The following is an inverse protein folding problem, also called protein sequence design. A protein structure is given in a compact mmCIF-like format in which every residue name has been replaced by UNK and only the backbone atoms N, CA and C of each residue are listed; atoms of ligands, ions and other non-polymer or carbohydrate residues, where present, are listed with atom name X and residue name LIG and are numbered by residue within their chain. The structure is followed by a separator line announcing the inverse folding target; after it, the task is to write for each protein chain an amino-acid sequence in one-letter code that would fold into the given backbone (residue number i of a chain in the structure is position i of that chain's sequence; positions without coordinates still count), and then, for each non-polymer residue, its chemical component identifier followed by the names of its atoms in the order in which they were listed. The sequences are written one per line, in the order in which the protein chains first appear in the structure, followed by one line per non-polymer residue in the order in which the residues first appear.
data_IF_358399543641
#
_entry.id   IF_358399543641
#
_cell.length_a   1.000
_cell.length_b   1.000
_cell.length_c   1.000
_cell.angle_alpha   90.00
_cell.angle_beta   90.00
_cell.angle_gamma   90.00
#
_symmetry.space_group_name_H-M   'P 1'
#
loop_
_entity.id
_entity.type
_entity.pdbx_description
1 polymer ?
#
# COMPACT_ATOMS: atom_id res chain seq x y z
N UNK A 1 -1.21 -20.52 -15.85
CA UNK A 1 -0.59 -21.06 -14.52
C UNK A 1 -1.46 -21.42 -13.57
N UNK A 2 -1.15 -21.80 -13.17
CA UNK A 2 -2.14 -22.40 -12.03
C UNK A 2 -1.73 -21.14 -10.84
N UNK A 3 -3.25 -20.15 -10.86
CA UNK A 3 -3.09 -19.30 -9.66
C UNK A 3 -3.55 -19.31 -8.48
N UNK A 4 -3.25 -19.67 -7.17
CA UNK A 4 -3.68 -19.46 -6.05
C UNK A 4 -4.01 -17.79 -5.92
N UNK A 5 -5.30 -17.60 -5.20
CA UNK A 5 -5.52 -16.79 -4.60
C UNK A 5 -5.93 -16.24 -3.00
N UNK A 6 -5.45 -15.02 -2.81
CA UNK A 6 -5.27 -14.75 -0.97
C UNK A 6 -6.48 -13.72 -1.51
N UNK A 7 -7.75 -13.62 -0.89
CA UNK A 7 -8.60 -13.01 -1.27
C UNK A 7 -9.02 -12.15 0.15
N UNK A 8 -8.97 -10.25 -0.07
CA UNK A 8 -9.01 -9.35 0.59
C UNK A 8 -10.96 -9.28 0.10
N UNK A 9 -11.75 -8.91 1.09
CA UNK A 9 -13.25 -8.05 1.28
C UNK A 9 -13.27 -7.11 0.09
N UNK A 10 -12.28 -6.32 -0.11
CA UNK A 10 -12.65 -5.41 -1.22
C UNK A 10 -12.50 -5.43 -2.51
N UNK A 11 -11.52 -7.31 -2.60
CA UNK A 11 -11.57 -7.99 -3.76
C UNK A 11 -12.70 -8.72 -4.57
N UNK A 12 -13.58 -8.84 -3.20
CA UNK A 12 -14.69 -9.46 -3.68
C UNK A 12 -15.66 -8.69 -3.95
N UNK A 13 -15.71 -7.50 -3.59
CA UNK A 13 -16.76 -6.58 -3.60
C UNK A 13 -16.62 -5.67 -5.13
N UNK A 14 -15.54 -6.20 -5.90
CA UNK A 14 -15.17 -5.54 -6.79
C UNK A 14 -15.61 -5.77 -8.29
N UNK A 15 -16.46 -7.79 -8.48
CA UNK A 15 -16.42 -8.10 -9.57
C UNK A 15 -15.47 -8.71 -10.43
N UNK A 16 -14.10 -8.61 -10.01
CA UNK A 16 -12.83 -8.83 -10.53
C UNK A 16 -12.72 -9.97 -11.05
N UNK A 17 -13.16 -11.00 -9.54
CA UNK A 17 -12.80 -11.83 -9.16
C UNK A 17 -13.20 -13.20 -10.41
N UNK A 18 -14.32 -13.29 -11.35
CA UNK A 18 -14.82 -14.08 -12.32
C UNK A 18 -14.13 -13.75 -13.12
N UNK A 19 -13.04 -12.71 -13.22
CA UNK A 19 -12.49 -12.68 -14.67
C UNK A 19 -10.94 -12.93 -14.50
N UNK A 20 -10.48 -13.19 -13.41
CA UNK A 20 -9.52 -13.83 -12.95
C UNK A 20 -9.57 -14.72 -13.20
N UNK A 21 -8.44 -15.83 -14.12
CA UNK A 21 -8.24 -17.56 -14.37
C UNK A 21 -7.72 -17.92 -13.17
N UNK A 22 -8.00 -18.63 -11.44
CA UNK A 22 -7.76 -19.44 -11.18
C UNK A 22 -8.09 -20.05 -10.32
N UNK A 23 -7.28 -21.07 -10.21
CA UNK A 23 -7.46 -22.32 -9.52
C UNK A 23 -8.50 -22.90 -7.72
N UNK A 24 -7.67 -22.22 -7.15
CA UNK A 24 -8.04 -22.19 -5.92
C UNK A 24 -7.74 -20.69 -4.95
N UNK A 25 -8.48 -20.49 -4.45
CA UNK A 25 -8.20 -19.11 -3.23
C UNK A 25 -8.68 -19.41 -1.80
N UNK A 26 -7.92 -18.41 -0.73
CA UNK A 26 -8.19 -18.52 0.86
C UNK A 26 -8.26 -17.08 1.11
N UNK A 27 -9.35 -17.23 1.95
CA UNK A 27 -9.67 -15.91 3.09
C UNK A 27 -9.50 -16.81 4.46
N UNK A 28 -9.31 -15.48 5.18
CA UNK A 28 -9.51 -15.45 6.95
C UNK A 28 -11.01 -15.61 6.92
N UNK A 29 -11.42 -16.30 8.25
CA UNK A 29 -13.28 -16.39 8.43
C UNK A 29 -13.35 -14.58 8.95
N UNK A 30 -12.26 -13.85 9.57
CA UNK A 30 -13.30 -12.88 9.82
C UNK A 30 -13.10 -12.03 8.36
N UNK A 31 -12.63 -11.97 7.43
CA UNK A 31 -12.81 -11.55 6.01
C UNK A 31 -14.15 -11.95 5.48
N UNK A 32 -14.23 -13.19 5.90
CA UNK A 32 -15.43 -14.37 5.33
C UNK A 32 -16.74 -13.81 6.04
N UNK A 33 -16.72 -13.55 6.98
CA UNK A 33 -18.05 -13.05 7.98
C UNK A 33 -18.28 -11.47 7.65
N UNK A 34 -17.65 -10.50 7.17
CA UNK A 34 -17.48 -9.33 6.94
C UNK A 34 -18.44 -9.17 5.58
N UNK A 35 -17.99 -10.11 4.58
CA UNK A 35 -18.62 -10.22 3.14
C UNK A 35 -20.34 -10.49 3.35
N UNK A 36 -20.29 -11.16 4.75
CA UNK A 36 -21.90 -12.26 4.33
C UNK A 36 -23.08 -10.68 4.87
N UNK A 37 -22.44 -9.66 5.65
CA UNK A 37 -23.40 -8.54 5.87
C UNK A 37 -23.99 -7.75 4.42
N UNK A 38 -23.36 -7.58 3.27
CA UNK A 38 -23.23 -6.40 2.58
C UNK A 38 -24.06 -6.96 1.40
N UNK A 39 -24.88 -7.94 0.89
CA UNK A 39 -25.54 -8.23 -0.02
C UNK A 39 -24.53 -9.21 -1.10
N UNK A 40 -23.31 -9.85 -0.93
CA UNK A 40 -22.28 -10.28 -1.56
C UNK A 40 -23.03 -11.61 -1.80
N UNK A 41 -23.81 -12.18 -1.22
CA UNK A 41 -24.24 -13.45 -1.29
C UNK A 41 -24.08 -14.57 -2.71
N UNK A 42 -24.98 -13.60 -3.63
CA UNK A 42 -25.15 -14.36 -4.93
C UNK A 42 -23.26 -14.90 -5.86
N UNK A 43 -22.21 -13.59 -5.03
CA UNK A 43 -20.77 -14.08 -5.63
C UNK A 43 -20.73 -14.86 -5.11
N UNK A 44 -20.32 -14.84 -4.19
CA UNK A 44 -19.84 -15.83 -3.23
C UNK A 44 -20.77 -17.50 -3.48
N UNK A 45 -22.06 -17.68 -3.64
CA UNK A 45 -22.39 -18.57 -4.21
C UNK A 45 -22.07 -18.92 -5.15
N UNK A 46 -21.47 -18.92 -6.37
CA UNK A 46 -20.64 -19.27 -7.77
C UNK A 46 -19.20 -19.46 -7.39
N UNK A 47 -18.44 -18.72 -6.70
CA UNK A 47 -17.37 -19.04 -6.03
C UNK A 47 -17.32 -19.99 -4.67
N UNK A 48 -17.59 -20.21 -4.43
CA UNK A 48 -17.59 -21.32 -3.33
C UNK A 48 -17.08 -22.89 -3.77
N UNK A 49 -16.81 -23.12 -4.78
CA UNK A 49 -16.04 -24.35 -5.19
C UNK A 49 -14.67 -24.58 -5.45
N UNK A 50 -14.17 -23.31 -5.27
CA UNK A 50 -13.18 -22.29 -5.20
C UNK A 50 -12.04 -22.07 -4.08
N UNK A 51 -13.25 -21.32 -3.30
CA UNK A 51 -12.77 -20.14 -2.21
C UNK A 51 -13.08 -21.44 -1.04
N UNK A 52 -11.37 -21.29 -0.24
CA UNK A 52 -11.51 -22.18 0.85
C UNK A 52 -11.33 -21.00 2.38
N UNK A 53 -11.78 -21.28 3.61
CA UNK A 53 -11.54 -20.34 4.86
C UNK A 53 -10.39 -21.12 5.02
N UNK A 54 -9.20 -20.45 5.48
CA UNK A 54 -8.33 -20.50 6.45
C UNK A 54 -7.47 -19.74 7.28
N UNK A 55 -7.54 -19.83 8.57
CA UNK A 55 -6.99 -18.93 9.40
C UNK A 55 -5.18 -18.88 9.34
N UNK A 56 -4.63 -17.67 9.59
CA UNK A 56 -3.23 -17.99 9.81
C UNK A 56 -2.66 -18.53 11.47
N UNK A 57 -1.45 -18.75 11.28
CA UNK A 57 -0.99 -19.35 12.32
C UNK A 57 -0.49 -17.89 13.40
N UNK A 58 -1.00 -18.14 14.36
CA UNK A 58 0.01 -16.86 15.47
C UNK A 58 1.63 -17.00 15.25
N UNK A 59 2.26 -17.50 14.65
CA UNK A 59 3.42 -17.19 14.60
C UNK A 59 3.55 -15.89 12.81
N UNK A 60 2.95 -16.52 12.55
CA UNK A 60 3.23 -15.94 10.56
C UNK A 60 2.32 -14.47 11.11
N UNK A 61 1.39 -14.46 12.08
CA UNK A 61 0.79 -13.03 12.59
C UNK A 61 1.60 -12.21 13.09
N UNK A 62 2.69 -12.60 13.96
CA UNK A 62 3.82 -11.89 14.86
C UNK A 62 4.79 -11.36 13.75
N UNK A 63 4.66 -12.28 12.65
CA UNK A 63 5.64 -11.82 11.53
C UNK A 63 5.40 -10.64 10.61
N UNK A 64 3.91 -10.69 10.59
CA UNK A 64 3.42 -9.58 9.51
C UNK A 64 3.27 -8.14 10.38
N UNK A 65 2.67 -8.62 11.52
CA UNK A 65 2.47 -7.59 12.54
C UNK A 65 3.94 -6.82 12.65
N UNK A 66 4.84 -7.17 13.19
CA UNK A 66 6.62 -6.72 13.40
C UNK A 66 6.47 -5.61 11.96
N UNK A 67 6.91 -6.66 10.89
CA UNK A 67 6.98 -5.65 9.49
C UNK A 67 5.85 -4.49 9.32
N UNK A 68 4.70 -4.73 9.84
CA UNK A 68 4.11 -3.78 9.72
C UNK A 68 4.43 -2.21 10.54
N UNK A 69 4.57 -2.78 11.88
CA UNK A 69 4.94 -1.90 13.07
C UNK A 69 6.56 -1.31 12.61
N UNK A 70 7.43 -1.80 11.80
CA UNK A 70 9.07 -1.31 11.26
C UNK A 70 8.37 -0.50 9.80
N UNK A 71 7.26 -0.38 9.43
CA UNK A 71 7.49 0.16 8.27
C UNK A 71 6.16 1.42 8.74
N UNK A 72 5.86 1.47 9.98
CA UNK A 72 5.41 2.30 10.52
C UNK A 72 3.47 2.90 10.26
N UNK A 73 3.46 1.27 10.06
CA UNK A 73 1.80 1.01 9.66
C UNK A 73 1.01 0.84 11.15
N UNK A 74 0.66 2.22 12.08
CA UNK A 74 0.01 2.31 12.71
C UNK A 74 -1.62 2.03 13.25
N UNK A 75 -2.34 1.49 12.11
CA UNK A 75 -3.73 2.21 11.33
C UNK A 75 -4.11 0.75 10.55
N UNK A 76 -3.08 -0.28 10.32
CA UNK A 76 -3.65 -1.54 9.62
C UNK A 76 -4.93 -2.20 10.07
N UNK A 77 -5.79 -2.34 9.93
CA UNK A 77 -6.81 -3.46 10.57
C UNK A 77 -6.67 -4.89 11.19
N UNK A 78 -6.64 -5.23 11.82
CA UNK A 78 -6.55 -6.71 12.54
C UNK A 78 -6.49 -7.60 11.04
N UNK A 79 -7.65 -7.32 10.09
CA UNK A 79 -7.91 -8.08 9.49
C UNK A 79 -6.87 -8.46 8.17
N UNK A 80 -6.10 -6.91 7.65
CA UNK A 80 -4.86 -6.66 6.81
C UNK A 80 -3.86 -7.52 7.35
N UNK A 81 -3.70 -7.31 8.71
CA UNK A 81 -2.27 -8.38 9.29
C UNK A 81 -2.88 -10.23 9.13
N UNK A 82 -3.86 -10.07 9.48
CA UNK A 82 -4.29 -11.53 8.97
C UNK A 82 -4.26 -12.10 7.69
N UNK A 83 -4.41 -11.31 6.89
CA UNK A 83 -4.41 -11.54 5.59
C UNK A 83 -3.32 -11.58 4.69
N UNK A 84 -2.56 -10.85 5.38
CA UNK A 84 -1.07 -10.54 4.91
C UNK A 84 -0.16 -11.81 5.59
N UNK A 85 -0.44 -12.33 6.60
CA UNK A 85 0.10 -13.25 7.10
C UNK A 85 -0.32 -15.24 6.96
N UNK A 86 -1.34 -14.96 6.30
CA UNK A 86 -2.12 -16.13 5.78
C UNK A 86 -1.37 -16.66 4.24
N UNK A 87 -1.38 -15.19 3.32
CA UNK A 87 -0.98 -15.12 2.30
C UNK A 87 0.96 -15.53 2.78
N UNK A 88 1.57 -14.92 3.48
CA UNK A 88 2.75 -15.32 3.75
C UNK A 88 2.94 -17.30 4.16
N UNK A 89 2.04 -17.69 5.03
CA UNK A 89 2.07 -18.82 4.91
C UNK A 89 1.80 -19.89 3.44
N UNK A 90 0.91 -19.61 2.87
CA UNK A 90 0.54 -20.33 1.34
C UNK A 90 1.49 -20.28 1.05
N UNK A 91 2.12 -18.66 0.67
CA UNK A 91 3.67 -18.85 -0.14
C UNK A 91 4.53 -19.64 0.30
N UNK A 92 4.78 -19.95 1.61
CA UNK A 92 5.99 -20.87 1.86
C UNK A 92 5.78 -22.11 1.76
N UNK A 93 4.44 -22.76 1.93
CA UNK A 93 4.00 -23.72 1.88
C UNK A 93 4.16 -24.15 0.31
N UNK A 94 3.69 -23.33 -0.54
CA UNK A 94 3.62 -23.89 -1.88
C UNK A 94 5.23 -23.72 -2.82
N UNK A 95 6.08 -22.58 -2.41
CA UNK A 95 7.43 -22.97 -2.65
C UNK A 95 7.99 -24.04 -1.81
N UNK A 96 7.90 -24.45 -0.86
CA UNK A 96 8.32 -25.47 0.22
C UNK A 96 7.85 -27.05 -0.48
N UNK A 97 6.74 -26.97 -1.15
CA UNK A 97 6.31 -28.12 -1.90
C UNK A 97 7.06 -28.67 -2.88
N UNK A 98 6.94 -27.24 -3.74
CA UNK A 98 7.67 -26.83 -5.11
C UNK A 98 9.08 -27.46 -5.03
N UNK A 99 10.18 -26.69 -4.06
CA UNK A 99 11.45 -27.00 -4.04
C UNK A 99 11.78 -28.50 -3.11
N UNK A 100 10.63 -29.60 -3.01
CA UNK A 100 11.24 -30.60 -2.24
C UNK A 100 11.17 -31.46 -3.96
N UNK A 101 10.71 -31.54 -4.67
CA UNK A 101 9.69 -32.38 -6.03
C UNK A 101 10.52 -31.76 -7.01
N UNK A 102 11.51 -31.04 -7.32
CA UNK A 102 12.23 -30.56 -8.62
C UNK A 102 13.84 -31.34 -8.34
N UNK A 103 14.26 -31.73 -9.37
CA UNK A 103 15.50 -31.54 -10.46
C UNK A 103 15.14 -30.27 -11.93
N UNK A 104 16.82 -29.92 -11.68
CA UNK A 104 16.84 -28.72 -12.35
C UNK A 104 15.79 -28.07 -13.68
N UNK A 105 15.09 -29.17 -14.32
CA UNK A 105 14.41 -28.88 -15.99
C UNK A 105 13.59 -28.54 -16.12
N UNK A 106 12.74 -28.25 -14.86
CA UNK A 106 11.08 -27.72 -15.13
C UNK A 106 10.91 -26.65 -14.95
N UNK A 107 11.18 -25.41 -15.35
CA UNK A 107 10.97 -24.46 -14.09
C UNK A 107 9.52 -23.84 -14.86
N UNK A 108 8.68 -24.20 -15.69
CA UNK A 108 7.93 -23.07 -16.64
C UNK A 108 6.17 -23.84 -15.45
N UNK A 109 6.27 -24.85 -14.53
CA UNK A 109 5.01 -24.65 -13.83
C UNK A 109 4.87 -24.74 -12.35
N UNK A 110 5.55 -23.17 -12.02
CA UNK A 110 5.22 -22.86 -11.14
C UNK A 110 3.44 -22.34 -10.64
N UNK A 111 3.14 -22.61 -9.31
CA UNK A 111 2.20 -22.37 -9.16
C UNK A 111 2.33 -20.80 -8.54
N UNK A 112 1.65 -19.94 -9.00
CA UNK A 112 1.85 -18.43 -8.34
C UNK A 112 0.97 -18.53 -7.29
N UNK A 113 1.00 -17.80 -6.24
CA UNK A 113 0.28 -17.58 -5.30
C UNK A 113 0.32 -15.67 -5.07
N UNK A 114 -0.81 -15.44 -5.29
CA UNK A 114 -0.77 -13.49 -5.50
C UNK A 114 -2.02 -13.66 -4.56
N UNK A 115 -1.52 -12.41 -3.68
CA UNK A 115 -2.75 -11.40 -3.25
C UNK A 115 -3.88 -10.70 -3.75
N UNK A 116 -5.00 -10.36 -3.52
CA UNK A 116 -5.29 -9.36 -4.32
C UNK A 116 -6.65 -8.67 -2.98
N UNK A 117 -6.03 -7.23 -3.04
CA UNK A 117 -6.20 -6.24 -2.28
C UNK A 117 -6.33 -5.09 -2.95
N UNK A 118 -7.47 -4.09 -2.99
CA UNK A 118 -7.79 -2.84 -3.36
C UNK A 118 -6.76 -1.67 -2.35
N UNK A 119 -6.81 -2.10 -0.56
CA UNK A 119 -6.16 -1.21 0.11
C UNK A 119 -4.30 -1.04 -0.26
N UNK A 120 -4.51 0.35 -0.17
CA UNK A 120 -2.77 0.59 -0.73
C UNK A 120 -1.75 0.67 0.40
N UNK A 121 -2.25 0.39 1.64
CA UNK A 121 -1.38 0.39 2.89
C UNK A 121 -0.73 -1.18 3.01
N UNK A 122 -2.10 -2.09 2.46
CA UNK A 122 -1.82 -3.86 2.43
C UNK A 122 -1.08 -4.64 1.25
N UNK A 123 -1.41 -3.61 0.41
CA UNK A 123 -0.56 -4.03 -0.97
C UNK A 123 1.15 -3.44 -0.78
N UNK A 124 1.20 -2.41 0.11
CA UNK A 124 2.98 -2.19 0.57
C UNK A 124 3.48 -3.21 1.45
N UNK A 125 2.70 -3.67 2.42
CA UNK A 125 3.02 -4.93 3.35
C UNK A 125 3.15 -5.97 2.86
N UNK A 126 2.34 -6.81 2.06
CA UNK A 126 2.73 -7.64 0.94
C UNK A 126 3.94 -7.56 0.32
N UNK A 127 3.83 -6.38 -0.77
CA UNK A 127 5.26 -6.02 -1.46
C UNK A 127 6.76 -6.19 -0.23
N UNK A 128 6.31 -5.81 0.78
CA UNK A 128 7.56 -5.84 1.90
C UNK A 128 7.66 -7.40 2.31
N UNK A 129 7.15 -7.85 2.62
CA UNK A 129 6.98 -9.55 2.79
C UNK A 129 7.52 -10.66 1.94
N UNK A 130 7.58 -9.73 0.55
CA UNK A 130 8.48 -10.71 -0.67
C UNK A 130 6.88 -11.48 -1.28
N UNK A 131 5.87 -11.33 -0.90
CA UNK A 131 4.83 -11.60 -1.42
C UNK A 131 4.17 -11.23 -3.44
N UNK A 132 3.54 -11.75 -4.01
CA UNK A 132 3.37 -11.13 -5.17
C UNK A 132 1.77 -10.73 -4.80
N UNK A 133 1.35 -9.62 -5.60
CA UNK A 133 0.02 -8.89 -5.92
C UNK A 133 -0.48 -9.35 -7.64
N UNK A 134 -1.81 -9.51 -7.70
CA UNK A 134 -2.18 -9.92 -8.87
C UNK A 134 -2.26 -8.42 -9.61
N UNK A 135 -1.85 -8.93 -10.95
CA UNK A 135 -1.52 -7.84 -11.92
C UNK A 135 -2.47 -6.66 -11.87
N UNK A 136 -3.52 -6.87 -11.92
CA UNK A 136 -4.62 -5.89 -11.72
C UNK A 136 -5.01 -5.08 -10.88
N UNK A 137 -4.50 -5.77 -9.48
CA UNK A 137 -4.32 -4.74 -8.47
C UNK A 137 -3.00 -3.88 -7.93
N UNK A 138 -2.01 -4.11 -9.05
CA UNK A 138 -0.59 -3.82 -8.64
C UNK A 138 -0.84 -2.22 -8.91
N UNK A 139 -1.59 -1.49 -9.64
CA UNK A 139 -1.43 -0.28 -9.85
C UNK A 139 -2.16 0.62 -8.72
N UNK A 140 -1.74 1.85 -8.33
CA UNK A 140 -2.26 2.43 -7.72
C UNK A 140 -3.09 3.55 -8.60
N UNK A 141 -4.48 3.26 -8.64
CA UNK A 141 -5.08 4.01 -9.62
C UNK A 141 -5.52 5.59 -8.72
N UNK A 142 -5.49 5.54 -7.75
CA UNK A 142 -5.89 6.88 -7.31
C UNK A 142 -4.60 8.18 -7.30
N UNK A 143 -4.61 8.48 -8.07
CA UNK A 143 -3.80 10.00 -8.65
C UNK A 143 -4.26 11.08 -7.30
N UNK A 144 -2.77 11.80 -7.00
CA UNK A 144 -3.15 12.99 -5.58
C UNK A 144 -1.93 14.01 -6.93
N UNK A 145 -2.80 15.46 -6.10
CA UNK A 145 -2.44 16.43 -6.61
C UNK A 145 -2.08 17.67 -5.71
N UNK A 146 -1.36 18.72 -5.23
CA UNK A 146 -1.57 19.63 -4.30
C UNK A 146 -1.97 20.78 -4.55
N UNK A 147 -3.35 21.14 -4.13
CA UNK A 147 -4.14 22.31 -4.29
C UNK A 147 -4.18 23.39 -2.83
N UNK A 148 -4.13 24.39 -2.95
CA UNK A 148 -4.31 25.67 -1.91
C UNK A 148 -5.55 25.74 -1.83
N UNK A 149 -6.21 25.38 -0.58
CA UNK A 149 -7.49 26.00 -0.09
C UNK A 149 -8.39 27.20 -0.71
N UNK A 150 -7.23 27.90 0.09
CA UNK A 150 -7.77 29.45 -0.24
C UNK A 150 -7.78 30.25 -1.31
N UNK A 151 -6.75 29.71 -2.58
CA UNK A 151 -6.62 30.78 -3.66
C UNK A 151 -7.42 29.57 -4.30
N UNK A 152 -6.92 28.29 -4.64
CA UNK A 152 -7.55 27.09 -5.37
C UNK A 152 -7.03 26.89 -6.37
N UNK A 153 -5.58 27.39 -6.14
CA UNK A 153 -4.59 26.95 -7.09
C UNK A 153 -3.90 25.50 -7.03
N UNK A 154 -3.79 24.63 -8.01
CA UNK A 154 -3.25 23.64 -8.45
C UNK A 154 -1.97 23.20 -8.87
N UNK A 155 -1.06 22.48 -8.03
CA UNK A 155 0.16 22.23 -8.73
C UNK A 155 0.35 20.45 -8.71
N UNK A 156 0.74 20.20 -10.49
CA UNK A 156 1.09 19.31 -10.63
C UNK A 156 2.20 18.92 -10.35
N UNK A 157 2.95 18.91 -8.95
CA UNK A 157 4.29 18.67 -8.76
C UNK A 157 4.56 17.76 -7.71
N UNK A 158 6.03 16.73 -8.13
CA UNK A 158 5.82 16.16 -7.23
C UNK A 158 6.69 16.76 -5.84
N UNK A 159 7.20 17.66 -6.28
CA UNK A 159 8.14 18.10 -4.83
C UNK A 159 6.90 18.68 -4.03
N UNK A 160 6.67 18.42 -3.02
CA UNK A 160 6.10 18.97 -1.97
C UNK A 160 6.21 20.90 -1.64
N UNK A 161 5.02 21.25 -2.12
CA UNK A 161 4.94 22.65 -1.49
C UNK A 161 4.46 23.08 -0.25
N UNK A 162 4.98 23.91 0.29
CA UNK A 162 4.71 23.82 1.72
C UNK A 162 4.15 25.30 1.89
N UNK A 163 4.38 26.25 1.32
CA UNK A 163 3.71 27.28 0.43
C UNK A 163 3.25 27.53 -0.77
N UNK A 164 1.70 28.01 -0.62
CA UNK A 164 1.25 28.45 -1.97
C UNK A 164 2.21 29.77 -3.04
N UNK A 165 2.59 29.25 -3.93
CA UNK A 165 2.99 30.38 -4.81
C UNK A 165 2.23 31.56 -4.99
N UNK A 166 1.32 31.78 -5.03
CA UNK A 166 0.29 32.61 -5.10
C UNK A 166 -0.21 33.30 -3.95
N UNK A 167 -0.68 33.00 -3.33
CA UNK A 167 -1.25 33.60 -2.02
C UNK A 167 -0.17 33.98 -0.83
N UNK A 168 1.07 32.78 -0.97
CA UNK A 168 2.09 33.11 0.28
C UNK A 168 1.71 32.24 1.60
N UNK A 169 -0.04 31.63 1.76
CA UNK A 169 -0.14 30.66 2.83
C UNK A 169 0.31 29.92 3.16
N UNK A 170 0.37 28.98 3.82
CA UNK A 170 0.54 27.47 4.05
C UNK A 170 -0.72 26.54 4.36
N UNK A 171 -1.01 26.92 3.17
CA UNK A 171 -2.70 26.24 3.01
C UNK A 171 -2.55 25.29 1.97
N UNK A 172 -1.46 24.54 1.49
CA UNK A 172 -1.61 23.68 0.76
C UNK A 172 -1.82 22.05 1.30
N UNK A 173 -2.97 21.33 0.84
CA UNK A 173 -3.29 20.63 0.88
C UNK A 173 -3.26 19.24 0.04
N UNK A 174 -2.92 18.01 0.19
CA UNK A 174 -2.64 17.00 -1.12
C UNK A 174 -4.41 16.08 -1.24
N UNK A 175 -4.61 16.59 -2.46
CA UNK A 175 -6.11 16.15 -3.01
C UNK A 175 -6.09 14.99 -3.84
N UNK A 176 -7.07 14.04 -4.41
CA UNK A 176 -7.25 12.95 -5.25
C UNK A 176 -8.07 13.49 -6.05
N UNK A 177 -7.88 13.48 -7.56
CA UNK A 177 -8.42 13.50 -9.05
C UNK A 177 -8.15 12.36 -9.60
N UNK A 178 -9.36 12.47 -10.78
CA UNK A 178 -9.89 11.97 -11.71
C UNK A 178 -9.15 12.41 -13.20
N UNK A 179 -8.96 11.96 -13.90
CA UNK A 179 -8.58 12.49 -15.04
C UNK A 179 -9.31 12.22 -16.30
N UNK A 180 -10.22 12.69 -17.14
CA UNK A 180 -11.12 12.26 -18.03
C UNK A 180 -10.84 12.73 -18.95
N UNK A 181 -10.43 12.59 -20.24
CA UNK A 181 -10.19 13.21 -21.77
C UNK A 181 -9.55 14.46 -21.60
N UNK A 182 -8.59 14.36 -20.77
CA UNK A 182 -7.63 16.14 -20.26
C UNK A 182 -8.52 17.01 -19.18
N UNK A 183 -9.39 17.08 -18.81
CA UNK A 183 -10.31 17.57 -18.18
C UNK A 183 -9.78 16.56 -16.25
N UNK A 184 -9.64 17.39 -15.42
CA UNK A 184 -9.28 17.14 -14.21
C UNK A 184 -10.13 17.03 -13.17
N UNK A 185 -10.72 16.18 -12.31
CA UNK A 185 -12.23 16.52 -11.99
C UNK A 185 -11.74 16.08 -10.12
N UNK A 186 -11.73 17.19 -9.37
CA UNK A 186 -11.00 17.01 -7.98
C UNK A 186 -12.24 16.11 -7.30
N UNK A 187 -11.58 14.98 -6.20
CA UNK A 187 -12.39 14.32 -4.95
C UNK A 187 -12.31 15.21 -4.06
N UNK A 188 -12.83 16.33 -3.67
CA UNK A 188 -12.96 17.13 -2.22
C UNK A 188 -13.87 16.21 -1.42
N UNK A 189 -13.49 16.44 -0.15
CA UNK A 189 -14.17 15.84 1.02
C UNK A 189 -15.12 17.13 1.62
N UNK A 190 -16.61 16.13 1.75
CA UNK A 190 -17.49 17.27 1.85
C UNK A 190 -17.53 18.32 3.32
N UNK A 191 -16.98 17.97 4.01
CA UNK A 191 -16.63 18.45 5.41
C UNK A 191 -15.06 18.77 5.96
N UNK A 192 -14.28 19.30 4.73
CA UNK A 192 -12.92 19.80 4.88
C UNK A 192 -12.93 20.51 6.33
N UNK A 193 -12.35 19.54 7.24
CA UNK A 193 -11.89 21.05 8.51
C UNK A 193 -10.12 20.99 8.23
N UNK A 194 -9.74 22.26 8.23
CA UNK A 194 -8.75 22.61 8.05
C UNK A 194 -7.79 22.66 9.33
N UNK A 195 -7.12 21.57 9.67
CA UNK A 195 -5.58 21.50 10.84
C UNK A 195 -4.67 22.62 10.24
N UNK A 196 -4.68 23.61 11.45
CA UNK A 196 -3.40 24.27 11.10
C UNK A 196 -1.98 23.14 10.77
N UNK A 197 -1.42 24.05 10.00
CA UNK A 197 -0.32 23.42 9.69
C UNK A 197 1.04 24.61 10.20
N UNK A 198 1.76 24.48 11.14
CA UNK A 198 2.81 25.44 11.71
C UNK A 198 3.85 24.65 11.54
N UNK A 199 5.20 25.69 10.59
CA UNK A 199 6.64 25.01 10.42
C UNK A 199 7.17 26.13 11.47
N UNK A 200 7.95 25.12 11.96
CA UNK A 200 9.12 25.90 13.43
C UNK A 200 10.69 26.02 12.93
N UNK A 201 10.86 26.52 13.66
CA UNK A 201 12.91 26.90 13.12
C UNK A 201 13.14 25.40 14.40
N UNK A 202 14.81 25.95 14.35
CA UNK A 202 14.97 24.64 15.32
C UNK A 202 15.30 25.23 16.61
N UNK A 203 14.95 26.51 16.72
CA UNK A 203 14.64 27.54 17.86
C UNK A 203 13.30 27.53 18.43
N UNK A 204 12.67 26.56 18.32
CA UNK A 204 11.52 26.92 18.40
C UNK A 204 10.23 28.15 17.54
N UNK A 205 10.85 28.93 16.90
CA UNK A 205 10.29 29.94 16.39
C UNK A 205 9.20 29.67 14.97
N UNK A 206 8.26 30.16 15.18
CA UNK A 206 7.67 29.71 13.82
C UNK A 206 7.62 30.42 12.17
N UNK A 207 7.83 29.55 11.15
CA UNK A 207 7.64 29.91 9.74
C UNK A 207 6.43 30.51 9.26
N UNK A 208 6.64 31.86 8.79
CA UNK A 208 5.37 32.24 8.61
C UNK A 208 5.17 31.86 6.87
N UNK A 209 6.13 32.49 5.89
CA UNK A 209 6.25 32.29 5.27
C UNK A 209 7.64 31.87 4.13
N UNK A 210 7.67 31.45 2.81
CA UNK A 210 8.79 30.97 1.86
C UNK A 210 10.03 32.38 2.41
N UNK A 211 9.52 33.42 2.08
CA UNK A 211 10.81 34.11 1.80
C UNK A 211 11.78 34.36 3.15
N UNK A 212 11.11 34.23 3.91
CA UNK A 212 12.07 34.01 5.84
C UNK A 212 13.42 32.96 5.31
N UNK A 213 14.57 34.06 5.91
CA UNK A 213 15.64 33.46 6.20
C UNK A 213 16.29 31.86 6.70
N UNK A 214 14.58 31.91 7.71
CA UNK A 214 14.70 30.86 8.37
C UNK A 214 14.19 29.68 7.34
N UNK A 215 13.29 30.10 6.51
CA UNK A 215 12.92 29.20 5.90
C UNK A 215 13.71 28.42 4.58
N UNK A 216 14.68 29.17 4.22
CA UNK A 216 15.93 28.73 3.60
C UNK A 216 16.96 27.61 4.44
N UNK A 217 16.93 28.09 5.79
CA UNK A 217 17.72 27.08 6.27
C UNK A 217 16.71 25.87 6.81
N UNK A 218 15.79 26.08 7.21
CA UNK A 218 14.70 24.63 7.11
C UNK A 218 15.17 23.92 5.97
N UNK A 219 14.97 24.32 4.93
CA UNK A 219 14.97 23.56 3.92
C UNK A 219 16.06 22.72 3.44
N UNK A 220 17.43 23.71 3.84
CA UNK A 220 18.60 23.17 3.72
C UNK A 220 18.65 21.70 4.52
N UNK A 221 18.56 22.58 6.07
CA UNK A 221 18.66 21.03 6.72
C UNK A 221 17.82 19.51 6.76
N UNK A 222 16.30 19.88 5.61
CA UNK A 222 15.98 19.00 5.29
C UNK A 222 16.81 18.11 4.50
N UNK A 223 16.80 19.18 3.03
CA UNK A 223 18.25 18.27 2.34
C UNK A 223 18.85 17.03 2.74
N UNK A 224 19.78 17.93 3.58
CA UNK A 224 20.96 17.28 4.04
C UNK A 224 20.41 15.95 4.92
N UNK A 225 19.41 15.80 5.47
CA UNK A 225 18.76 14.78 6.60
C UNK A 225 18.34 14.02 5.32
N UNK A 226 17.52 14.18 4.24
CA UNK A 226 17.27 13.22 3.29
C UNK A 226 18.35 12.36 2.48
N UNK A 227 19.47 13.02 2.07
CA UNK A 227 20.46 12.76 1.68
C UNK A 227 21.45 11.71 2.71
N UNK A 228 21.34 12.23 3.76
CA UNK A 228 21.86 11.22 5.07
C UNK A 228 20.84 9.55 5.20
N UNK A 229 19.94 9.89 5.13
CA UNK A 229 18.94 8.44 5.00
C UNK A 229 18.70 8.18 3.71
N UNK A 230 19.16 8.27 2.97
CA UNK A 230 19.45 7.85 1.28
C UNK A 230 20.55 6.94 1.67
N UNK A 231 21.76 7.73 2.34
CA UNK A 231 23.07 6.83 2.18
C UNK A 231 22.68 5.76 3.14
N UNK A 232 21.95 5.92 4.17
CA UNK A 232 21.63 4.72 5.40
C UNK A 232 21.35 3.52 4.46
N UNK A 233 19.89 4.03 4.21
CA UNK A 233 19.72 2.96 3.00
C UNK A 233 20.22 1.90 1.53
N UNK A 234 21.23 2.91 1.32
CA UNK A 234 22.21 2.20 0.40
C UNK A 234 22.93 1.24 1.37
N UNK A 235 23.54 1.51 2.43
CA UNK A 235 24.39 0.62 3.15
C UNK A 235 23.29 -0.61 3.55
N UNK A 236 22.07 -0.26 3.71
CA UNK A 236 21.38 -1.56 4.57
C UNK A 236 21.02 -2.35 3.33
N UNK A 237 21.04 -2.48 1.82
CA UNK A 237 21.04 -2.57 0.96
C UNK A 237 22.35 -3.23 0.41
N UNK A 238 22.82 -4.26 1.38
CA UNK A 238 23.57 -5.23 0.59
C UNK A 238 23.94 -5.60 -0.81
N UNK A 239 24.85 -4.70 -1.51
CA UNK A 239 25.18 -5.54 -3.15
C UNK A 239 25.46 -6.88 -3.67
N UNK A 240 25.80 -7.55 -2.14
CA UNK A 240 25.82 -8.75 -2.37
C UNK A 240 25.45 -9.56 -1.25
N UNK A 241 24.24 -10.14 -2.29
CA UNK A 241 23.46 -11.06 -1.61
C UNK A 241 23.90 -12.39 -1.33
N UNK A 242 23.35 -12.54 -0.13
CA UNK A 242 23.32 -14.04 0.63
C UNK A 242 24.72 -14.83 0.21
N UNK A 243 26.09 -14.66 0.29
CA UNK A 243 26.40 -16.17 -0.10
C UNK A 243 26.09 -17.10 1.24
N UNK A 244 25.54 -17.89 1.45
CA UNK A 244 25.43 -18.69 2.14
C UNK A 244 26.26 -19.79 1.82
N UNK A 245 27.55 -20.14 2.46
CA UNK A 245 28.54 -21.01 2.52
C UNK A 245 27.84 -22.49 3.22
#
# INVERSE_FOLDING_TARGET
MPTVLIVDASAVISLTLSEMGYTKGYLPQVIADEIKCQDSSKLLSLHMCKLEIRNPTEESIKIAADKAAELGYTGLSAQDIELAALALEVSNEYTSIFSSWLGQDTLDSTTEVVVVTLDIALKNLVTHLGLQLHDSFKENNKKYLQRCYTCTRIYKTDVKQDFCKSCGYHTISKVSYTETDGKIELNLSKNFKYTEKKIHTHYGKEIRTQDQKEYKQYKRAERYKNKKNAKGLELIIDPEGWNCS
#
